data_IF_418650142213
#
_entry.id   IF_418650142213
#
_cell.length_a   1.000
_cell.length_b   1.000
_cell.length_c   1.000
_cell.angle_alpha   90.00
_cell.angle_beta   90.00
_cell.angle_gamma   90.00
#
_symmetry.space_group_name_H-M   'P 1'
#
loop_
_entity.id
_entity.type
_entity.pdbx_description
1 polymer ?
#
# COMPACT_ATOMS: atom_id res chain seq x y z
N UNK A 1 -10.41 24.96 -16.87
CA UNK A 1 -9.76 24.02 -15.89
C UNK A 1 -10.26 22.98 -16.72
N UNK A 2 -9.82 22.03 -17.62
CA UNK A 2 -10.23 20.30 -17.40
C UNK A 2 -9.94 19.55 -15.65
N UNK A 3 -10.95 19.39 -15.10
CA UNK A 3 -10.34 18.86 -13.87
C UNK A 3 -11.66 17.49 -13.62
N UNK A 4 -11.39 16.41 -13.54
CA UNK A 4 -12.39 15.15 -12.96
C UNK A 4 -12.77 15.76 -11.46
N UNK A 5 -13.83 16.14 -11.25
CA UNK A 5 -14.65 16.31 -10.41
C UNK A 5 -14.39 14.57 -9.50
N UNK A 6 -13.45 14.73 -8.30
CA UNK A 6 -13.74 13.20 -7.76
C UNK A 6 -14.16 13.25 -6.34
N UNK A 7 -14.76 13.05 -5.28
CA UNK A 7 -15.42 12.87 -4.17
C UNK A 7 -14.24 12.95 -3.29
N UNK A 8 -14.03 14.15 -2.69
CA UNK A 8 -12.70 14.34 -1.35
C UNK A 8 -12.95 12.58 -0.39
N UNK A 9 -14.13 12.41 0.24
CA UNK A 9 -13.77 11.11 0.71
C UNK A 9 -13.22 10.25 0.31
N UNK A 10 -12.54 9.49 1.59
CA UNK A 10 -11.46 8.31 1.12
C UNK A 10 -12.48 7.36 0.69
N UNK A 11 -12.06 6.08 -0.29
CA UNK A 11 -12.44 5.33 -1.25
C UNK A 11 -12.72 4.02 -0.15
N UNK A 12 -12.15 4.04 0.39
CA UNK A 12 -11.47 2.89 1.28
C UNK A 12 -12.36 3.31 2.39
N UNK A 13 -11.82 4.38 3.20
CA UNK A 13 -12.65 4.50 4.64
C UNK A 13 -14.17 5.11 4.65
N UNK A 14 -14.66 5.75 4.08
CA UNK A 14 -15.35 6.51 4.05
C UNK A 14 -15.72 8.02 4.73
N UNK A 15 -15.06 7.70 5.96
CA UNK A 15 -15.53 9.09 6.71
C UNK A 15 -14.74 9.98 6.70
N UNK A 16 -13.37 9.84 6.40
CA UNK A 16 -12.62 10.92 6.28
C UNK A 16 -12.00 11.38 4.80
N UNK A 17 -11.66 12.72 4.76
CA UNK A 17 -11.06 13.27 3.27
C UNK A 17 -9.27 12.28 3.08
N UNK A 18 -9.64 12.08 1.64
CA UNK A 18 -8.74 11.56 0.72
C UNK A 18 -7.10 12.20 0.34
N UNK A 19 -6.31 12.24 1.49
CA UNK A 19 -4.79 12.93 1.39
C UNK A 19 -3.89 11.91 1.31
N UNK A 20 -2.71 12.23 0.70
CA UNK A 20 -1.63 11.47 0.59
C UNK A 20 -1.40 10.83 1.79
N UNK A 21 -1.47 11.13 3.18
CA UNK A 21 -0.85 10.21 4.48
C UNK A 21 -1.90 10.14 4.91
N UNK A 22 -3.76 10.22 4.45
CA UNK A 22 -4.53 8.99 4.83
C UNK A 22 -4.58 8.05 3.96
N UNK A 23 -4.73 7.86 2.84
CA UNK A 23 -4.39 7.29 2.30
C UNK A 23 -3.80 6.13 2.33
N UNK A 24 -2.09 6.43 2.50
CA UNK A 24 -1.20 5.28 2.98
C UNK A 24 -0.80 4.48 4.44
N UNK A 25 -1.47 5.68 5.49
CA UNK A 25 -0.90 5.46 7.01
C UNK A 25 -2.06 5.96 7.53
N UNK A 26 -2.79 6.60 7.35
CA UNK A 26 -4.18 6.96 8.41
C UNK A 26 -5.66 6.13 7.62
N UNK A 27 -5.56 5.84 6.72
CA UNK A 27 -6.88 5.03 6.29
C UNK A 27 -6.64 3.64 6.65
N UNK A 28 -7.75 3.25 7.84
CA UNK A 28 -7.60 1.75 8.37
C UNK A 28 -7.62 0.80 7.64
N UNK A 29 -8.29 0.65 6.13
CA UNK A 29 -7.93 -0.59 5.08
C UNK A 29 -6.37 -0.29 5.06
N UNK A 30 -6.24 0.78 4.90
CA UNK A 30 -4.51 0.62 4.06
C UNK A 30 -3.42 -0.25 5.27
N UNK A 31 -3.54 0.54 6.60
CA UNK A 31 -2.79 0.21 7.34
C UNK A 31 -3.03 -1.59 7.72
N UNK A 32 -3.88 -1.85 7.38
CA UNK A 32 -4.55 -3.37 7.80
C UNK A 32 -3.22 -4.60 7.00
N UNK A 33 -3.50 -3.95 5.27
CA UNK A 33 -2.03 -4.32 4.50
C UNK A 33 -1.00 -4.06 4.77
N UNK A 34 -0.95 -2.97 5.37
CA UNK A 34 0.68 -2.79 5.87
C UNK A 34 1.07 -3.70 7.23
N UNK A 35 0.40 -3.81 8.15
CA UNK A 35 0.45 -4.72 8.75
C UNK A 35 0.63 -6.14 8.58
N UNK A 36 -0.14 -6.60 7.33
CA UNK A 36 0.02 -8.21 6.88
C UNK A 36 1.68 -8.18 6.03
N UNK A 37 2.05 -6.89 5.50
CA UNK A 37 3.30 -6.66 4.98
C UNK A 37 4.51 -6.82 5.71
N UNK A 38 4.03 -6.36 7.09
CA UNK A 38 4.98 -6.54 8.04
C UNK A 38 5.35 -8.10 9.01
N UNK A 39 4.39 -8.36 9.30
CA UNK A 39 4.05 -10.08 9.52
C UNK A 39 4.62 -10.83 8.88
N UNK A 40 4.75 -10.69 7.28
CA UNK A 40 5.27 -11.52 6.06
C UNK A 40 6.80 -11.29 6.09
N UNK A 41 7.33 -10.01 6.43
CA UNK A 41 8.43 -9.05 6.06
C UNK A 41 9.11 -9.79 7.16
N UNK A 42 8.54 -10.46 8.38
CA UNK A 42 8.81 -10.61 10.17
C UNK A 42 9.91 -9.68 9.89
N UNK A 43 8.87 -7.96 10.04
CA UNK A 43 10.27 -6.67 10.02
C UNK A 43 9.14 -6.71 11.24
N UNK A 44 9.54 -6.22 12.30
CA UNK A 44 9.00 -5.88 13.65
C UNK A 44 8.97 -4.40 14.31
N UNK A 45 9.90 -3.92 13.30
CA UNK A 45 9.24 -2.18 13.12
C UNK A 45 8.22 -1.69 12.99
N UNK A 46 8.15 -0.38 13.71
CA UNK A 46 6.27 0.42 14.11
C UNK A 46 6.55 1.06 12.40
N UNK A 47 5.13 1.15 11.74
CA UNK A 47 4.54 1.95 10.77
C UNK A 47 4.86 3.17 11.01
N UNK A 48 6.38 3.81 10.33
CA UNK A 48 5.92 4.85 10.89
C UNK A 48 5.54 6.22 9.95
N UNK A 49 5.87 7.12 9.70
CA UNK A 49 4.80 8.59 8.62
C UNK A 49 5.77 8.11 6.67
N UNK A 50 5.01 8.39 6.17
CA UNK A 50 5.52 8.15 4.62
C UNK A 50 6.89 8.33 4.49
N UNK A 51 7.60 9.71 4.53
CA UNK A 51 8.92 10.21 4.48
C UNK A 51 10.06 8.89 4.94
N UNK A 52 9.64 8.65 6.65
CA UNK A 52 10.38 7.47 7.43
C UNK A 52 10.29 6.37 6.69
N UNK A 53 9.44 5.90 5.98
CA UNK A 53 9.15 4.80 5.47
C UNK A 53 9.87 4.45 3.85
N UNK A 54 9.82 5.68 3.67
CA UNK A 54 10.38 5.96 2.01
C UNK A 54 12.09 6.09 1.98
N UNK A 55 12.32 6.83 3.37
CA UNK A 55 14.12 6.61 3.48
C UNK A 55 14.33 5.31 3.73
N UNK A 56 13.60 4.34 4.51
CA UNK A 56 13.94 2.99 5.12
C UNK A 56 13.67 1.74 3.82
N UNK A 57 12.92 2.25 3.39
CA UNK A 57 12.93 1.11 2.11
C UNK A 57 14.13 1.70 0.88
N UNK A 58 14.37 3.28 0.35
CA UNK A 58 15.47 3.70 -0.11
C UNK A 58 16.96 2.97 0.55
N UNK A 59 17.10 2.66 2.06
CA UNK A 59 18.29 2.63 2.66
C UNK A 59 18.21 0.36 2.73
N UNK A 60 17.48 0.17 2.10
CA UNK A 60 17.05 -1.22 1.71
C UNK A 60 17.11 -1.58 1.00
N UNK A 61 17.03 -0.98 -0.18
CA UNK A 61 17.25 -1.17 -1.82
C UNK A 61 18.71 -0.51 -1.82
N UNK A 62 19.68 0.37 -1.85
CA UNK A 62 20.99 0.87 -1.66
C UNK A 62 21.83 -0.71 -1.42
N UNK A 63 21.32 -1.09 -0.27
CA UNK A 63 22.57 -2.26 0.55
C UNK A 63 21.83 -3.03 -0.45
N UNK A 64 21.89 -3.47 -1.72
CA UNK A 64 21.55 -4.78 -2.93
C UNK A 64 21.61 -6.11 -2.08
N UNK A 65 21.41 -6.30 -1.29
CA UNK A 65 21.30 -8.06 -0.56
C UNK A 65 19.60 -8.30 -1.04
N UNK A 66 19.19 -9.45 -0.87
CA UNK A 66 18.31 -10.56 -1.07
C UNK A 66 17.16 -9.69 0.17
N UNK A 67 17.24 -9.48 1.15
CA UNK A 67 16.27 -8.92 2.09
C UNK A 67 15.48 -7.46 1.50
N UNK A 68 16.80 -6.20 1.35
CA UNK A 68 16.49 -5.32 0.78
C UNK A 68 15.73 -5.39 -0.78
N UNK A 69 16.05 -6.36 -1.44
CA UNK A 69 15.31 -6.61 -2.76
C UNK A 69 13.71 -6.87 -2.66
N UNK A 70 13.62 -7.86 -1.53
CA UNK A 70 12.07 -8.10 -1.50
C UNK A 70 12.03 -7.07 -0.53
N UNK A 71 12.38 -6.13 0.38
CA UNK A 71 11.74 -4.98 1.06
C UNK A 71 10.85 -4.46 -0.43
N UNK A 72 11.55 -4.07 -1.12
CA UNK A 72 11.42 -2.84 -1.99
C UNK A 72 10.53 -3.44 -3.11
N UNK A 73 10.55 -4.38 -3.77
CA UNK A 73 9.42 -4.74 -4.20
C UNK A 73 7.97 -5.25 -3.30
N UNK A 74 7.94 -5.81 -2.19
CA UNK A 74 6.81 -5.78 -1.43
C UNK A 74 5.93 -4.29 -1.39
N UNK A 75 7.14 -3.45 -0.85
CA UNK A 75 6.59 -1.82 -1.04
C UNK A 75 5.99 -1.30 -2.11
N UNK A 76 6.72 -1.80 -3.66
CA UNK A 76 6.50 -1.05 -4.67
C UNK A 76 5.06 -1.66 -5.18
N UNK A 77 4.47 -3.02 -5.08
CA UNK A 77 3.27 -3.75 -4.54
C UNK A 77 1.97 -3.04 -4.44
N UNK A 78 2.83 -2.78 -2.98
CA UNK A 78 1.46 -1.91 -2.32
C UNK A 78 1.00 -1.05 -2.74
N UNK A 79 2.30 0.01 -2.81
CA UNK A 79 1.94 1.13 -3.80
C UNK A 79 0.62 0.99 -4.76
N UNK A 80 1.34 0.07 -5.55
CA UNK A 80 0.65 -0.15 -7.09
C UNK A 80 -1.11 -0.75 -6.72
N UNK A 81 -0.80 -1.70 -5.94
CA UNK A 81 -1.83 -2.41 -5.75
C UNK A 81 -3.30 -1.03 -4.79
N UNK A 82 -2.69 -0.65 -4.25
CA UNK A 82 -3.46 0.55 -3.55
C UNK A 82 -4.19 1.44 -4.73
N UNK A 83 -3.33 2.09 -5.44
CA UNK A 83 -3.17 3.29 -6.59
C UNK A 83 -4.56 2.51 -7.55
N UNK A 84 -3.83 1.20 -7.76
CA UNK A 84 -5.18 0.19 -8.63
C UNK A 84 -6.53 0.31 -8.58
N UNK A 85 -6.50 -0.42 -7.17
CA UNK A 85 -7.87 -0.58 -6.72
C UNK A 85 -8.31 1.03 -6.07
N UNK A 86 -8.18 1.63 -5.71
CA UNK A 86 -9.00 2.99 -5.78
C UNK A 86 -8.89 4.00 -6.92
N UNK A 87 -8.24 3.70 -8.13
CA UNK A 87 -8.91 4.31 -9.50
C UNK A 87 -10.35 2.95 -9.80
N UNK A 88 -9.85 1.50 -9.64
CA UNK A 88 -11.08 0.92 -9.92
C UNK A 88 -12.76 1.46 -9.66
N UNK A 89 -12.31 1.23 -8.21
CA UNK A 89 -13.56 1.81 -7.37
C UNK A 89 -13.75 3.25 -8.08
N UNK A 90 -13.16 4.20 -8.01
CA UNK A 90 -13.31 5.18 -8.55
C UNK A 90 -13.85 5.56 -10.33
N UNK A 91 -13.47 4.72 -10.93
CA UNK A 91 -13.61 5.00 -12.69
C UNK A 91 -14.18 3.99 -13.09
N UNK A 92 -14.44 2.65 -12.65
CA UNK A 92 -15.05 1.70 -13.06
C UNK A 92 -16.49 0.76 -12.01
N UNK A 93 -17.12 1.87 -11.45
CA UNK A 93 -18.40 1.36 -9.99
C UNK A 93 -17.45 -0.42 -9.42
N UNK A 94 -16.09 -0.46 -9.31
CA UNK A 94 -16.07 -1.18 -8.62
C UNK A 94 -15.97 -1.79 -7.26
N UNK A 95 -15.53 -3.17 -6.60
CA UNK A 95 -15.76 -2.94 -5.06
C UNK A 95 -14.06 -3.91 -5.19
N UNK A 96 -13.44 -3.42 -3.81
CA UNK A 96 -12.09 -3.71 -3.65
C UNK A 96 -12.50 -4.12 -1.98
N UNK A 97 -11.68 -5.58 -1.64
CA UNK A 97 -11.74 -6.37 -0.11
C UNK A 97 -10.07 -6.32 0.23
N UNK A 98 -10.15 -5.93 1.61
CA UNK A 98 -8.73 -5.75 1.92
C UNK A 98 -8.08 -7.62 1.71
N UNK A 99 -8.69 -8.75 2.25
CA UNK A 99 -8.56 -10.03 2.09
C UNK A 99 -8.29 -10.02 0.45
N UNK A 100 -9.09 -9.77 -0.60
CA UNK A 100 -8.68 -9.79 -1.96
C UNK A 100 -6.74 -9.29 -2.23
N UNK A 101 -6.96 -8.24 -2.06
CA UNK A 101 -5.58 -7.39 -2.04
C UNK A 101 -4.18 -8.23 -1.27
N UNK A 102 -4.82 -8.79 -0.01
CA UNK A 102 -3.80 -9.58 0.70
C UNK A 102 -3.35 -10.51 0.04
N UNK A 103 -4.44 -11.76 -0.23
CA UNK A 103 -4.43 -12.85 -0.91
C UNK A 103 -3.18 -12.36 -2.33
N UNK A 104 -3.28 -11.39 -2.97
CA UNK A 104 -2.53 -10.96 -4.37
C UNK A 104 -0.90 -10.49 -3.59
N UNK A 105 -0.97 -10.13 -2.60
CA UNK A 105 0.40 -10.24 -1.96
C UNK A 105 1.09 -11.11 -1.40
N UNK A 106 0.56 -12.21 -1.20
CA UNK A 106 1.12 -13.85 -0.75
C UNK A 106 1.13 -14.22 -1.90
N UNK A 107 0.24 -14.31 -3.21
CA UNK A 107 0.60 -15.06 -4.27
C UNK A 107 1.66 -14.49 -5.02
N UNK A 108 1.72 -13.35 -5.25
CA UNK A 108 3.22 -12.54 -6.36
C UNK A 108 4.15 -12.52 -5.47
N UNK A 109 4.66 -12.79 -3.91
CA UNK A 109 5.87 -13.35 -3.46
C UNK A 109 6.21 -14.71 -3.47
N UNK A 110 5.12 -15.82 -3.36
CA UNK A 110 5.70 -16.96 -3.29
C UNK A 110 5.67 -17.87 -4.67
N UNK A 111 5.52 -16.52 -5.73
CA UNK A 111 5.57 -16.99 -6.93
C UNK A 111 7.70 -16.96 -7.54
N UNK A 112 7.82 -16.18 -6.30
CA UNK A 112 9.46 -15.48 -6.82
C UNK A 112 10.01 -15.81 -5.16
N UNK A 113 9.56 -16.29 -4.55
CA UNK A 113 10.36 -17.20 -3.02
C UNK A 113 11.29 -18.42 -3.77
#
# INVERSE_FOLDING_TARGET
>A
KIGIQVPQACIFSGPDDEHFDHLFFGCEYTKNIWQRLRNWLSCQRQIRTWQEEMKWVTTCARKKKGFGTIVSAAFGMMVYVIWRDKNKIRFHSGSSSPDRMCREFSSHIHIRG
#
